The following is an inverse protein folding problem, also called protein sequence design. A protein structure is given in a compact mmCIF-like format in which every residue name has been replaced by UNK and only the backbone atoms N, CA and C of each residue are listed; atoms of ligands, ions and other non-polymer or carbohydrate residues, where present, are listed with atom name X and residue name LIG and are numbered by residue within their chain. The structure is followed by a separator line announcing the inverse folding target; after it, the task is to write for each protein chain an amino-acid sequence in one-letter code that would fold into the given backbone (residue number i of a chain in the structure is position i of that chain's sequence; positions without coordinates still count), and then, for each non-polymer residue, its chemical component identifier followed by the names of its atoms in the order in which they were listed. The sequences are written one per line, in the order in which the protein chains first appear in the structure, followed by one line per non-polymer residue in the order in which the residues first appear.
data_IF_400799359767
#
_entry.id   IF_400799359767
#
_cell.length_a   1.000
_cell.length_b   1.000
_cell.length_c   1.000
_cell.angle_alpha   90.00
_cell.angle_beta   90.00
_cell.angle_gamma   90.00
#
_symmetry.space_group_name_H-M   'P 1'
#
loop_
_entity.id
_entity.type
_entity.pdbx_description
1 polymer ?
#
# COMPACT_ATOMS: atom_id res chain seq x y z
N UNK A 1 -30.44 5.77 -34.98
CA UNK A 1 -29.43 4.76 -34.37
C UNK A 1 -27.87 5.30 -34.36
N UNK A 2 -27.70 4.67 -35.44
CA UNK A 2 -26.59 4.92 -35.99
C UNK A 2 -25.27 6.04 -35.79
N UNK A 3 -26.06 7.49 -35.74
CA UNK A 3 -25.59 8.71 -35.89
C UNK A 3 -25.15 8.92 -34.33
N UNK A 4 -26.04 8.23 -33.23
CA UNK A 4 -25.86 8.51 -31.64
C UNK A 4 -25.17 7.95 -31.22
N UNK A 5 -24.43 6.77 -32.08
CA UNK A 5 -24.16 5.85 -30.99
C UNK A 5 -22.34 5.95 -31.44
N UNK A 6 -22.02 6.86 -32.47
CA UNK A 6 -20.30 6.84 -33.31
C UNK A 6 -20.78 8.31 -32.17
N UNK A 7 -21.68 9.47 -32.32
CA UNK A 7 -21.51 11.13 -31.18
C UNK A 7 -20.47 10.48 -29.70
N UNK A 8 -21.71 9.24 -29.17
CA UNK A 8 -21.24 9.51 -27.86
C UNK A 8 -19.76 8.38 -27.91
N UNK A 9 -18.92 7.88 -28.81
CA UNK A 9 -18.14 7.16 -28.67
C UNK A 9 -16.78 8.09 -28.96
N UNK A 10 -17.40 9.31 -29.41
CA UNK A 10 -16.29 10.73 -29.66
C UNK A 10 -15.87 11.42 -28.64
N UNK A 11 -17.40 11.59 -27.97
CA UNK A 11 -17.22 12.61 -26.67
C UNK A 11 -15.78 11.46 -25.72
N UNK A 12 -16.68 10.88 -25.61
CA UNK A 12 -15.76 9.49 -25.21
C UNK A 12 -14.08 9.45 -24.87
N UNK A 13 -14.05 9.21 -26.06
CA UNK A 13 -12.43 9.62 -26.08
C UNK A 13 -11.29 10.99 -25.97
N UNK A 14 -12.48 12.02 -25.47
CA UNK A 14 -12.02 13.67 -25.15
C UNK A 14 -11.82 13.67 -23.82
N UNK A 15 -11.99 13.17 -22.82
CA UNK A 15 -12.04 13.32 -21.14
C UNK A 15 -10.41 12.74 -20.82
N UNK A 16 -10.46 14.19 -20.28
CA UNK A 16 -8.84 13.65 -19.68
C UNK A 16 -8.86 12.72 -18.15
N UNK A 17 -7.71 11.81 -18.15
CA UNK A 17 -7.56 11.22 -16.96
C UNK A 17 -7.26 12.03 -15.43
N UNK A 18 -8.17 12.55 -14.92
CA UNK A 18 -8.01 13.12 -13.33
C UNK A 18 -7.11 11.92 -12.54
N UNK A 19 -6.10 11.78 -12.46
CA UNK A 19 -5.27 11.21 -11.28
C UNK A 19 -5.48 11.20 -9.70
N UNK A 20 -5.78 10.37 -9.15
CA UNK A 20 -6.36 10.66 -7.79
C UNK A 20 -4.58 11.93 -7.22
N UNK A 21 -5.30 13.12 -5.99
CA UNK A 21 -4.11 13.04 -5.30
C UNK A 21 -3.39 12.32 -4.39
N UNK A 22 -2.23 12.39 -4.15
CA UNK A 22 -1.58 11.42 -3.27
C UNK A 22 -1.52 12.97 -2.20
N UNK A 23 -2.20 12.54 -1.22
CA UNK A 23 -2.04 12.86 0.38
C UNK A 23 -0.19 13.38 0.37
N UNK A 24 0.18 14.54 0.28
CA UNK A 24 1.40 14.68 0.60
C UNK A 24 2.20 14.50 2.40
N UNK A 25 2.55 13.66 2.66
CA UNK A 25 3.62 13.39 4.29
C UNK A 25 3.94 15.31 4.50
N UNK A 26 3.68 15.79 5.35
CA UNK A 26 4.42 16.48 5.70
C UNK A 26 4.85 15.84 7.05
N UNK A 27 6.44 16.18 6.94
CA UNK A 27 7.83 15.69 7.37
C UNK A 27 7.95 17.06 8.13
N UNK A 28 7.26 18.21 8.15
CA UNK A 28 7.75 19.03 9.59
C UNK A 28 6.62 18.92 10.51
N UNK A 29 5.44 18.11 10.46
CA UNK A 29 4.66 17.56 11.51
C UNK A 29 5.43 16.58 12.57
N UNK A 30 6.33 16.21 12.40
CA UNK A 30 6.68 15.07 13.36
C UNK A 30 7.34 15.74 15.05
N UNK A 31 6.11 15.05 15.54
CA UNK A 31 6.19 15.80 16.84
C UNK A 31 6.88 15.11 18.09
N UNK A 32 8.49 15.35 17.61
CA UNK A 32 9.65 14.93 18.43
C UNK A 32 9.25 15.72 19.57
N UNK A 33 8.92 14.66 20.66
CA UNK A 33 8.45 15.25 22.57
C UNK A 33 9.87 15.62 22.56
N UNK A 34 9.75 17.24 23.19
CA UNK A 34 10.97 18.22 23.72
C UNK A 34 11.32 17.31 24.88
N UNK A 35 12.75 17.28 24.21
CA UNK A 35 13.23 16.73 25.55
C UNK A 35 13.54 17.37 26.96
N UNK A 36 13.56 16.78 28.04
CA UNK A 36 13.83 17.19 29.34
C UNK A 36 14.87 18.24 28.90
N UNK A 37 14.60 19.48 29.97
CA UNK A 37 15.77 20.50 29.67
C UNK A 37 16.78 20.18 30.63
N UNK A 38 16.72 19.46 31.39
CA UNK A 38 18.12 19.05 32.23
C UNK A 38 18.98 17.43 31.55
N UNK A 39 18.13 16.83 30.25
CA UNK A 39 19.29 16.10 29.30
C UNK A 39 20.36 16.71 28.75
N UNK A 40 21.42 16.26 29.43
CA UNK A 40 23.20 16.38 29.02
C UNK A 40 23.36 15.72 27.63
N UNK A 41 22.28 15.37 26.58
CA UNK A 41 22.22 14.92 25.85
C UNK A 41 21.71 15.22 24.47
N UNK A 42 21.01 17.07 25.12
CA UNK A 42 20.54 18.02 24.14
C UNK A 42 21.21 18.18 22.77
N UNK A 43 22.09 18.43 22.32
CA UNK A 43 22.78 18.26 21.36
C UNK A 43 22.41 17.20 20.20
N UNK A 44 23.04 15.99 20.92
CA UNK A 44 22.80 14.37 20.30
C UNK A 44 20.71 14.42 20.05
N UNK A 45 20.31 14.85 20.79
CA UNK A 45 18.98 14.69 20.30
C UNK A 45 18.59 15.89 19.16
N UNK A 46 18.98 17.37 19.05
CA UNK A 46 18.97 18.00 18.15
C UNK A 46 19.42 17.88 16.78
N UNK A 47 20.28 17.04 16.68
CA UNK A 47 20.89 16.04 16.06
C UNK A 47 19.95 14.96 15.60
N UNK A 48 19.80 14.19 16.58
CA UNK A 48 18.97 12.81 15.54
C UNK A 48 17.72 13.60 15.37
N UNK A 49 16.78 14.83 15.71
CA UNK A 49 15.41 15.28 14.74
C UNK A 49 15.87 16.12 13.77
N UNK A 50 16.90 16.65 13.03
CA UNK A 50 17.73 16.85 11.90
C UNK A 50 17.80 15.61 11.11
N UNK A 51 18.25 15.04 11.70
CA UNK A 51 18.40 13.53 10.96
C UNK A 51 17.07 12.78 10.82
N UNK A 52 16.12 12.51 11.47
CA UNK A 52 14.78 12.38 11.25
C UNK A 52 14.26 12.97 10.10
N UNK A 53 13.96 14.37 10.02
CA UNK A 53 13.60 14.95 9.09
C UNK A 53 14.48 14.69 7.43
N UNK A 54 15.49 14.30 7.33
CA UNK A 54 16.37 14.38 6.29
C UNK A 54 15.55 12.57 6.05
N UNK A 55 15.47 11.58 7.34
CA UNK A 55 14.95 10.93 6.78
C UNK A 55 13.35 10.20 5.97
N UNK A 56 12.71 11.13 6.74
CA UNK A 56 11.20 11.50 6.23
C UNK A 56 11.70 12.06 4.73
N UNK A 57 11.81 13.12 4.59
CA UNK A 57 11.78 13.42 2.71
C UNK A 57 12.84 12.50 1.97
N UNK A 58 13.78 11.70 2.36
CA UNK A 58 14.03 10.49 1.72
C UNK A 58 13.19 9.51 1.36
N UNK A 59 12.49 8.96 2.34
CA UNK A 59 11.42 8.12 2.07
C UNK A 59 10.50 8.54 1.08
N UNK A 60 9.93 10.18 1.46
CA UNK A 60 9.03 10.75 0.70
C UNK A 60 9.59 10.56 -0.75
N UNK A 61 10.74 11.35 -0.95
CA UNK A 61 11.24 11.23 -2.80
C UNK A 61 11.30 9.79 -3.26
N UNK A 62 11.76 8.80 -2.48
CA UNK A 62 11.66 7.17 -2.76
C UNK A 62 10.22 6.95 -3.28
N UNK A 63 9.24 7.13 -2.35
CA UNK A 63 7.87 7.16 -2.73
C UNK A 63 6.65 7.61 -3.95
N UNK A 64 7.47 8.73 -4.11
CA UNK A 64 6.85 9.54 -5.10
C UNK A 64 7.42 9.40 -6.24
N UNK A 65 8.24 8.19 -6.17
CA UNK A 65 8.57 8.29 -8.06
C UNK A 65 9.91 9.12 -8.26
N UNK A 66 10.44 10.15 -7.37
CA UNK A 66 11.09 11.44 -7.74
C UNK A 66 12.29 10.89 -8.58
N UNK A 67 12.47 11.64 -9.56
CA UNK A 67 13.89 11.44 -10.69
C UNK A 67 14.87 11.56 -9.58
N UNK A 68 15.76 10.95 -9.30
CA UNK A 68 17.20 11.33 -8.78
C UNK A 68 17.33 13.39 -8.92
N UNK A 69 17.49 13.88 -8.74
CA UNK A 69 17.88 15.29 -8.55
C UNK A 69 19.45 15.44 -9.17
N UNK A 70 20.00 15.39 -9.63
CA UNK A 70 21.36 15.34 -10.31
C UNK A 70 22.41 15.55 -8.92
N UNK A 71 22.75 14.76 -8.51
CA UNK A 71 23.10 14.69 -7.05
C UNK A 71 23.60 12.95 -6.42
N UNK A 72 23.56 12.86 -5.03
CA UNK A 72 22.82 11.65 -4.50
C UNK A 72 21.68 11.03 -4.51
N UNK A 73 21.24 9.64 -4.89
CA UNK A 73 20.22 8.84 -4.53
C UNK A 73 19.83 9.16 -3.04
N UNK A 74 18.11 8.56 -2.99
CA UNK A 74 17.47 9.19 -2.08
C UNK A 74 18.35 8.07 -0.55
N UNK A 75 18.81 6.99 -1.17
CA UNK A 75 19.27 6.03 -0.03
C UNK A 75 20.77 6.54 -0.14
N UNK A 76 21.15 6.80 -0.82
CA UNK A 76 23.14 7.53 -0.17
C UNK A 76 22.91 9.06 0.53
N UNK A 77 21.78 9.56 0.16
CA UNK A 77 21.65 11.12 1.20
C UNK A 77 21.58 10.42 2.39
N UNK A 78 20.08 9.62 3.15
CA UNK A 78 20.09 8.70 4.03
C UNK A 78 21.08 8.20 4.73
N UNK A 79 21.49 7.77 3.36
CA UNK A 79 22.44 6.28 4.29
C UNK A 79 23.75 7.56 4.85
N UNK A 80 24.06 8.92 4.51
CA UNK A 80 25.02 9.99 4.91
C UNK A 80 24.45 10.44 6.02
N UNK A 81 23.22 10.73 6.18
CA UNK A 81 22.53 11.09 7.61
C UNK A 81 22.62 10.43 8.73
N UNK A 82 22.30 9.00 8.80
CA UNK A 82 22.10 8.03 9.60
C UNK A 82 23.81 8.03 9.87
N UNK A 83 24.83 7.88 8.94
CA UNK A 83 26.53 8.03 9.41
C UNK A 83 26.96 9.12 10.08
N UNK A 84 26.43 10.25 9.81
CA UNK A 84 27.14 11.33 9.91
C UNK A 84 26.33 11.53 11.33
N UNK A 85 24.91 11.30 11.39
CA UNK A 85 24.54 10.89 12.87
C UNK A 85 25.39 10.25 13.91
N UNK A 86 25.76 9.08 13.55
CA UNK A 86 26.01 8.03 14.20
C UNK A 86 27.26 8.39 14.58
N UNK A 87 28.64 9.30 13.51
CA UNK A 87 29.23 9.73 14.02
C UNK A 87 29.18 10.75 15.45
N UNK A 88 28.15 11.75 14.96
CA UNK A 88 28.08 12.66 16.06
C UNK A 88 27.77 11.98 17.43
N UNK A 89 26.83 11.37 17.43
CA UNK A 89 26.60 10.74 18.72
C UNK A 89 27.70 9.79 19.62
N UNK A 90 28.78 9.05 19.18
CA UNK A 90 29.66 8.36 19.18
C UNK A 90 30.22 9.24 19.84
N UNK A 91 30.66 10.68 19.02
CA UNK A 91 31.98 11.18 19.81
C UNK A 91 31.57 12.34 20.87
N UNK A 92 30.28 12.19 20.85
CA UNK A 92 29.33 12.70 22.02
C UNK A 92 29.90 11.55 23.43
N UNK A 93 29.80 10.68 23.56
CA UNK A 93 29.96 9.83 24.10
C UNK A 93 31.65 9.29 24.49
N UNK A 94 32.17 9.37 23.79
CA UNK A 94 33.54 9.05 23.75
C UNK A 94 34.40 10.62 24.23
N UNK A 95 33.39 11.87 23.97
CA UNK A 95 34.22 12.84 24.78
C UNK A 95 33.77 12.73 26.83
N UNK A 96 32.86 11.81 26.82
CA UNK A 96 32.03 11.94 28.34
C UNK A 96 32.80 11.18 29.10
N UNK A 97 33.60 9.53 27.94
CA UNK A 97 33.76 9.11 28.94
C UNK A 97 34.81 8.10 28.22
N UNK A 98 35.31 8.19 26.79
CA UNK A 98 36.24 7.80 26.19
C UNK A 98 37.86 7.57 26.65
N UNK A 99 37.95 7.98 27.75
CA UNK A 99 39.46 7.28 28.44
C UNK A 99 38.92 6.76 30.02
N UNK A 100 37.74 5.85 29.86
CA UNK A 100 37.13 5.24 31.25
C UNK A 100 37.51 3.90 30.72
N UNK A 101 38.28 3.27 31.77
CA UNK A 101 38.92 1.94 31.09
C UNK A 101 38.16 0.78 31.55
N UNK A 102 36.64 1.44 32.20
CA UNK A 102 35.86 0.52 33.02
C UNK A 102 34.80 0.39 32.31
N UNK A 103 34.61 1.53 31.20
CA UNK A 103 33.28 1.68 30.03
C UNK A 103 34.41 1.35 28.74
N UNK A 104 34.20 0.30 28.13
CA UNK A 104 34.78 -0.10 27.10
C UNK A 104 33.73 0.40 26.07
N UNK A 105 34.14 1.15 26.25
CA UNK A 105 33.03 2.03 24.96
C UNK A 105 32.78 1.83 23.34
N UNK A 106 34.54 2.50 22.94
CA UNK A 106 34.57 2.74 21.92
C UNK A 106 34.54 1.49 20.71
N UNK A 107 34.52 0.57 20.70
CA UNK A 107 34.40 -0.61 20.22
C UNK A 107 33.01 -0.61 20.14
N UNK A 108 32.24 -0.66 20.84
CA UNK A 108 30.54 -0.65 20.31
C UNK A 108 30.22 0.45 19.91
N UNK A 109 30.95 1.60 20.15
CA UNK A 109 30.70 2.74 19.60
C UNK A 109 30.84 2.88 18.08
N UNK A 110 31.99 2.32 17.47
CA UNK A 110 32.17 2.05 15.94
C UNK A 110 31.74 0.71 15.41
N UNK A 111 31.44 0.34 16.06
CA UNK A 111 29.97 -0.90 15.80
C UNK A 111 28.92 -0.37 15.24
N UNK A 112 28.24 0.58 16.24
CA UNK A 112 27.03 1.39 15.49
C UNK A 112 27.05 2.41 14.82
N UNK A 113 28.73 3.08 14.85
CA UNK A 113 28.54 4.14 13.39
C UNK A 113 28.44 3.04 12.10
N UNK A 114 29.45 2.15 12.23
CA UNK A 114 29.19 1.30 10.91
C UNK A 114 27.74 0.68 10.37
N UNK A 115 26.84 0.25 11.63
CA UNK A 115 25.58 -0.18 10.94
C UNK A 115 24.70 1.07 10.69
N UNK A 116 24.92 2.02 11.61
CA UNK A 116 23.91 2.90 11.61
C UNK A 116 24.06 3.68 9.67
N UNK A 117 25.41 3.51 9.10
CA UNK A 117 26.12 3.72 7.85
C UNK A 117 25.54 2.84 7.07
N UNK A 118 25.96 1.33 7.47
CA UNK A 118 25.03 0.54 6.18
C UNK A 118 23.18 0.22 6.48
N UNK A 119 22.54 1.02 7.03
CA UNK A 119 21.01 0.12 7.19
C UNK A 119 20.81 0.25 6.26
N UNK A 120 20.16 -1.02 5.78
CA UNK A 120 18.96 -0.84 4.75
C UNK A 120 17.50 -0.52 5.55
N UNK A 121 16.95 0.02 4.87
CA UNK A 121 15.78 0.78 4.49
C UNK A 121 14.07 -0.19 4.72
N UNK A 122 14.67 -1.18 3.83
CA UNK A 122 14.34 -2.42 3.05
C UNK A 122 13.57 -2.84 4.24
N UNK A 123 14.71 -3.67 5.49
CA UNK A 123 13.95 -4.30 6.56
C UNK A 123 13.38 -3.49 7.61
N UNK A 124 13.15 -2.04 7.24
CA UNK A 124 12.34 -0.99 8.46
C UNK A 124 13.23 -1.45 10.09
N UNK A 125 14.42 -1.84 10.05
CA UNK A 125 15.04 -2.49 11.27
C UNK A 125 16.31 -0.82 11.50
N UNK A 126 16.30 0.17 12.39
CA UNK A 126 17.21 0.80 12.72
C UNK A 126 17.70 0.46 13.70
N UNK A 127 18.81 1.25 14.23
CA UNK A 127 19.51 0.63 15.15
C UNK A 127 18.88 1.63 16.23
N UNK A 128 19.44 1.05 17.67
CA UNK A 128 18.53 1.65 18.59
C UNK A 128 19.50 1.10 19.66
N UNK A 129 19.80 2.46 20.69
CA UNK A 129 20.34 2.39 21.92
C UNK A 129 19.37 2.12 23.21
N UNK A 130 19.77 0.78 23.89
CA UNK A 130 19.05 -0.01 24.93
C UNK A 130 19.59 0.08 26.65
N UNK A 131 19.36 0.45 27.34
CA UNK A 131 20.08 0.08 28.78
C UNK A 131 18.66 -1.41 29.41
N UNK A 132 18.80 -2.04 29.95
CA UNK A 132 18.56 -3.12 30.84
C UNK A 132 19.44 -3.23 31.96
N UNK A 133 18.31 -3.27 33.06
CA UNK A 133 18.20 -4.07 34.44
C UNK A 133 19.15 -5.60 34.22
N UNK A 134 20.11 -5.64 35.13
CA UNK A 134 20.91 -7.31 35.40
C UNK A 134 20.87 -7.43 36.77
N UNK A 135 20.93 -8.50 37.60
CA UNK A 135 21.38 -8.96 39.11
C UNK A 135 22.90 -8.03 39.09
N UNK A 136 23.54 -7.57 38.37
CA UNK A 136 24.68 -7.24 38.98
C UNK A 136 24.72 -5.04 38.41
N UNK A 137 23.40 -4.61 37.77
CA UNK A 137 23.23 -3.21 37.82
C UNK A 137 22.90 -3.26 36.10
N UNK A 138 22.77 -2.44 35.32
CA UNK A 138 22.69 -1.61 34.25
C UNK A 138 23.15 -2.09 33.05
N UNK A 139 23.33 -2.88 32.11
CA UNK A 139 23.90 -3.02 30.50
C UNK A 139 23.17 -1.83 29.70
N UNK A 140 23.96 -1.21 29.11
CA UNK A 140 23.88 -0.69 28.05
C UNK A 140 24.45 -1.77 26.14
N UNK A 141 23.69 -1.50 25.51
CA UNK A 141 23.89 -2.18 24.77
C UNK A 141 23.08 -1.36 23.07
N UNK A 142 23.87 -1.51 21.91
CA UNK A 142 23.31 -1.23 20.41
C UNK A 142 22.51 -2.29 19.96
N UNK A 143 20.69 -2.80 20.10
CA UNK A 143 20.32 -3.25 19.08
C UNK A 143 20.24 -3.51 18.05
N UNK A 144 20.84 -3.64 16.31
CA UNK A 144 20.43 -4.02 15.16
C UNK A 144 19.56 -5.03 14.79
N UNK A 145 19.42 -4.92 13.40
CA UNK A 145 18.25 -5.43 12.78
C UNK A 145 18.17 -6.73 12.90
N UNK A 146 20.01 -7.48 13.18
CA UNK A 146 19.93 -9.37 12.87
C UNK A 146 20.25 -9.91 14.30
N UNK A 147 20.99 -8.98 15.28
CA UNK A 147 21.12 -9.31 16.99
C UNK A 147 21.52 -8.42 17.83
N UNK A 148 21.43 -8.69 18.43
CA UNK A 148 21.96 -7.87 19.69
C UNK A 148 23.17 -7.88 19.97
N UNK A 149 23.87 -7.34 19.91
CA UNK A 149 25.48 -7.57 19.99
C UNK A 149 26.10 -6.66 21.07
N UNK A 150 27.05 -6.99 21.51
CA UNK A 150 28.15 -6.99 23.38
C UNK A 150 27.46 -5.53 23.70
N UNK A 151 27.20 -6.03 25.10
CA UNK A 151 26.69 -5.72 26.35
C UNK A 151 27.54 -5.31 26.66
N UNK A 152 27.44 -3.93 27.18
CA UNK A 152 28.94 -3.48 28.27
C UNK A 152 28.47 -2.81 29.45
N UNK A 153 28.81 -2.84 30.37
CA UNK A 153 28.14 -2.74 32.37
C UNK A 153 28.39 -1.16 32.07
N UNK A 154 27.12 -1.08 32.79
CA UNK A 154 27.23 0.89 33.40
C UNK A 154 27.03 0.69 35.13
N UNK A 155 28.73 0.80 35.22
CA UNK A 155 28.48 1.04 37.02
C UNK A 155 27.50 1.88 37.73
N UNK A 156 26.67 1.58 37.95
CA UNK A 156 25.75 2.33 39.29
C UNK A 156 26.41 3.84 39.56
N UNK A 157 27.59 3.21 40.30
CA UNK A 157 28.11 4.73 41.07
C UNK A 157 29.90 4.96 40.64
N UNK A 158 29.99 5.58 39.53
CA UNK A 158 31.43 6.02 39.00
C UNK A 158 31.91 7.27 39.03
N UNK A 159 32.62 8.05 39.07
CA UNK A 159 33.47 9.36 39.77
C UNK A 159 32.96 9.94 37.78
N UNK A 160 33.34 8.98 37.08
CA UNK A 160 33.11 9.38 35.67
C UNK A 160 31.81 10.22 35.27
N UNK A 161 30.95 9.42 35.91
CA UNK A 161 29.40 9.78 35.37
C UNK A 161 29.00 11.52 36.43
N UNK A 162 29.40 11.56 37.47
CA UNK A 162 29.40 12.66 38.54
C UNK A 162 29.57 14.06 37.67
N UNK A 163 30.70 13.77 36.75
CA UNK A 163 31.40 14.71 36.12
C UNK A 163 31.22 15.00 35.08
N UNK A 164 30.31 14.05 34.07
CA UNK A 164 29.95 14.53 32.72
C UNK A 164 28.85 15.64 32.82
N UNK A 165 29.56 16.48 32.21
CA UNK A 165 28.69 17.89 31.53
C UNK A 165 28.38 18.78 33.08
N UNK A 166 28.91 18.41 34.56
CA UNK A 166 28.60 18.27 35.55
C UNK A 166 26.98 18.39 35.76
N UNK A 167 26.30 17.47 35.31
CA UNK A 167 25.22 16.74 35.43
C UNK A 167 24.87 16.71 37.11
N UNK A 168 25.78 16.01 37.61
CA UNK A 168 25.95 15.22 38.99
C UNK A 168 24.49 14.78 38.72
N UNK A 169 24.52 13.54 38.17
CA UNK A 169 23.78 12.77 37.90
C UNK A 169 24.26 11.14 38.01
N UNK A 170 23.31 10.08 38.62
CA UNK A 170 23.92 8.85 38.48
C UNK A 170 24.40 8.51 37.07
N UNK A 171 25.43 7.28 36.75
CA UNK A 171 25.22 6.62 35.81
C UNK A 171 24.25 6.59 34.67
N UNK A 172 23.42 5.33 35.37
CA UNK A 172 22.22 5.12 34.98
C UNK A 172 21.21 6.43 34.20
N UNK A 173 21.19 7.40 34.78
CA UNK A 173 20.23 8.55 34.47
C UNK A 173 21.26 9.06 33.67
N UNK A 174 22.13 9.52 33.58
CA UNK A 174 23.07 9.55 32.27
C UNK A 174 22.84 9.05 30.82
N UNK A 175 23.07 7.30 30.99
CA UNK A 175 22.66 6.95 30.26
C UNK A 175 21.69 6.91 29.38
N UNK A 176 20.93 7.00 30.03
CA UNK A 176 19.37 7.07 29.88
C UNK A 176 19.15 8.18 29.07
N UNK A 177 19.42 9.42 29.37
CA UNK A 177 19.01 10.99 28.46
C UNK A 177 20.54 11.01 27.34
N UNK A 178 20.59 9.29 27.23
CA UNK A 178 21.65 9.35 25.80
C UNK A 178 20.47 8.51 25.21
N UNK A 179 20.16 7.45 25.68
CA UNK A 179 18.78 6.63 25.60
C UNK A 179 18.00 7.65 24.25
N UNK A 180 17.21 7.99 25.09
CA UNK A 180 16.32 8.81 24.96
C UNK A 180 16.77 10.31 23.11
N UNK A 181 17.56 10.21 24.00
CA UNK A 181 18.38 11.51 22.68
C UNK A 181 19.01 10.86 21.60
N UNK A 182 19.18 9.96 21.57
CA UNK A 182 19.87 9.12 20.50
C UNK A 182 18.57 8.06 19.86
N UNK A 183 17.58 8.03 20.18
CA UNK A 183 16.50 6.84 19.65
C UNK A 183 15.41 8.23 19.01
N UNK A 184 15.63 9.04 19.35
CA UNK A 184 14.78 10.09 18.87
C UNK A 184 14.40 10.24 17.15
N UNK A 185 15.88 9.90 16.51
CA UNK A 185 15.41 10.00 15.13
C UNK A 185 14.54 9.05 14.36
N UNK A 186 14.34 7.51 15.09
CA UNK A 186 13.78 6.11 15.28
C UNK A 186 12.15 6.15 15.33
N UNK A 187 11.93 7.36 16.27
CA UNK A 187 10.39 7.46 16.66
C UNK A 187 9.71 8.09 15.57
N UNK A 188 10.47 9.35 14.47
CA UNK A 188 9.75 9.79 13.24
C UNK A 188 9.64 8.43 12.76
N UNK A 189 10.96 7.86 12.11
CA UNK A 189 10.66 6.89 10.99
C UNK A 189 9.68 5.70 11.58
N UNK A 190 9.37 5.31 12.74
CA UNK A 190 8.39 4.88 13.28
C UNK A 190 6.84 4.90 12.65
N UNK A 191 7.13 6.59 13.65
CA UNK A 191 5.55 7.35 13.17
C UNK A 191 5.41 7.17 11.59
N UNK A 192 6.67 7.87 10.89
CA UNK A 192 6.21 7.67 9.70
C UNK A 192 5.91 6.11 8.83
N UNK A 193 6.52 5.41 8.99
CA UNK A 193 6.02 3.64 8.58
C UNK A 193 4.64 3.46 9.18
N UNK A 194 4.50 3.92 10.41
CA UNK A 194 2.95 3.38 10.83
C UNK A 194 1.71 4.56 9.84
N UNK A 195 2.23 5.73 9.95
CA UNK A 195 0.97 6.35 9.07
C UNK A 195 1.11 6.61 7.90
N UNK A 196 2.71 6.42 7.08
CA UNK A 196 2.03 6.10 5.72
C UNK A 196 1.61 4.29 5.57
N UNK A 197 2.26 3.68 6.25
CA UNK A 197 1.63 1.66 6.10
C UNK A 197 0.06 1.77 6.55
N UNK A 198 -0.58 2.66 7.40
CA UNK A 198 -2.37 2.83 7.70
C UNK A 198 -2.75 3.66 6.62
N UNK A 199 -2.27 4.57 5.77
CA UNK A 199 -2.76 6.04 4.89
C UNK A 199 -2.40 4.72 3.50
N UNK A 200 -1.60 3.93 3.22
CA UNK A 200 -1.96 2.88 1.99
C UNK A 200 -3.01 1.69 2.30
N UNK A 201 -2.49 1.49 3.34
CA UNK A 201 -3.36 0.11 3.80
C UNK A 201 -5.38 1.10 3.54
N UNK A 202 -5.45 2.17 3.85
CA UNK A 202 -6.67 2.61 4.05
C UNK A 202 -6.75 3.14 2.58
N UNK A 203 -5.90 3.69 1.73
CA UNK A 203 -6.12 4.00 0.64
C UNK A 203 -6.64 2.47 -0.30
N UNK A 204 -5.76 1.38 -0.07
CA UNK A 204 -5.72 0.12 -0.39
C UNK A 204 -7.45 -0.53 -0.52
N UNK A 205 -7.47 -0.82 0.81
CA UNK A 205 -8.30 -1.45 1.41
C UNK A 205 -10.18 -0.35 0.60
N UNK A 206 -9.86 1.52 0.74
CA UNK A 206 -11.22 2.00 -0.10
C UNK A 206 -10.92 1.65 -1.59
N UNK A 207 -9.78 1.10 -2.37
CA UNK A 207 -10.17 1.07 -3.74
C UNK A 207 -10.57 -0.45 -4.04
N UNK A 208 -10.26 -1.49 -3.14
CA UNK A 208 -11.02 -2.86 -2.69
C UNK A 208 -12.31 -2.88 -2.31
N UNK A 209 -12.78 -1.86 -1.29
CA UNK A 209 -14.27 -1.63 -1.65
C UNK A 209 -14.82 -1.29 -2.39
N UNK A 210 -13.89 -0.17 -3.20
CA UNK A 210 -15.08 0.64 -4.43
C UNK A 210 -14.95 -0.63 -5.84
N UNK A 211 -13.72 -1.43 -5.27
CA UNK A 211 -13.71 -2.35 -6.86
C UNK A 211 -14.98 -3.59 -6.49
N UNK A 212 -15.02 -3.63 -5.03
CA UNK A 212 -16.47 -4.80 -5.20
C UNK A 212 -17.53 -3.84 -4.75
N UNK A 213 -18.03 -2.92 -4.94
CA UNK A 213 -19.19 -2.15 -5.01
C UNK A 213 -18.96 -1.89 -6.40
N UNK A 214 -18.40 -1.10 -7.09
CA UNK A 214 -18.65 -0.77 -8.34
C UNK A 214 -18.49 -1.86 -9.55
N UNK A 215 -17.62 -2.59 -9.57
CA UNK A 215 -16.68 -4.40 -10.42
C UNK A 215 -18.29 -4.64 -10.68
N UNK A 216 -18.09 -5.49 -12.01
CA UNK A 216 -19.32 -5.86 -12.06
C UNK A 216 -19.03 -7.88 -11.44
N UNK A 217 -20.12 -8.41 -11.26
CA UNK A 217 -19.80 -9.66 -10.40
C UNK A 217 -18.96 -10.63 -11.68
N UNK A 218 -18.10 -11.31 -10.61
CA UNK A 218 -17.62 -12.26 -11.42
C UNK A 218 -17.40 -13.82 -10.78
N UNK A 219 -17.99 -15.14 -11.72
CA UNK A 219 -18.01 -16.39 -11.70
C UNK A 219 -16.38 -16.39 -10.79
N UNK A 220 -16.29 -17.99 -10.79
CA UNK A 220 -14.47 -18.04 -10.04
C UNK A 220 -13.67 -18.61 -10.96
N UNK A 221 -14.52 -18.84 -12.19
CA UNK A 221 -14.05 -18.73 -13.36
C UNK A 221 -12.74 -17.25 -14.28
N UNK A 222 -13.96 -16.52 -14.08
CA UNK A 222 -13.57 -14.90 -14.25
C UNK A 222 -12.67 -14.85 -13.66
N UNK A 223 -12.95 -14.73 -12.44
CA UNK A 223 -11.95 -14.46 -11.25
C UNK A 223 -10.29 -14.92 -11.73
N UNK A 224 -10.56 -16.35 -11.91
CA UNK A 224 -9.16 -16.73 -12.39
C UNK A 224 -8.17 -16.33 -13.37
N UNK A 225 -8.93 -16.27 -14.77
CA UNK A 225 -9.02 -15.44 -16.09
C UNK A 225 -8.46 -14.16 -15.86
N UNK A 226 -9.31 -13.52 -14.97
CA UNK A 226 -8.73 -11.89 -14.85
C UNK A 226 -7.34 -11.81 -13.97
N UNK A 227 -7.49 -13.00 -12.81
CA UNK A 227 -5.84 -13.04 -12.36
C UNK A 227 -4.63 -13.71 -13.03
N UNK A 228 -4.55 -14.78 -14.18
CA UNK A 228 -3.95 -14.87 -14.86
C UNK A 228 -3.91 -13.87 -16.34
N UNK A 229 -4.93 -13.35 -16.18
CA UNK A 229 -4.48 -11.89 -17.24
C UNK A 229 -3.69 -10.52 -16.62
N UNK A 230 -3.67 -10.44 -15.29
CA UNK A 230 -3.14 -9.67 -14.66
C UNK A 230 -1.82 -10.08 -13.83
N UNK A 231 -1.36 -11.06 -14.05
CA UNK A 231 -0.92 -12.04 -13.64
C UNK A 231 0.68 -11.05 -13.16
N UNK A 232 1.01 -10.14 -14.01
CA UNK A 232 2.09 -9.15 -13.39
C UNK A 232 2.27 -8.42 -12.31
N UNK A 233 0.90 -7.66 -12.21
CA UNK A 233 0.36 -6.71 -11.36
C UNK A 233 0.35 -7.56 -10.22
N UNK A 234 -0.60 -8.70 -9.76
CA UNK A 234 -0.37 -9.84 -8.35
C UNK A 234 1.06 -10.05 -8.34
N UNK A 235 1.74 -10.37 -8.67
CA UNK A 235 3.16 -10.92 -8.44
C UNK A 235 4.17 -10.01 -8.07
N UNK A 236 3.70 -8.64 -7.68
CA UNK A 236 4.99 -7.91 -6.84
C UNK A 236 4.93 -7.73 -5.83
N UNK A 237 6.44 -7.28 -4.91
CA UNK A 237 6.30 -7.73 -3.97
C UNK A 237 5.62 -7.13 -2.61
N UNK A 238 4.72 -6.18 -3.00
CA UNK A 238 3.91 -5.82 -2.28
C UNK A 238 2.58 -5.61 -2.37
N UNK A 239 1.24 -5.18 -1.51
CA UNK A 239 0.10 -5.15 -1.26
C UNK A 239 0.05 -4.25 -2.31
N UNK A 240 -1.22 -5.20 -3.39
CA UNK A 240 -1.47 -4.29 -3.93
C UNK A 240 -3.18 -4.16 -4.60
N UNK A 241 -3.47 -3.14 -5.13
CA UNK A 241 -5.21 -3.22 -5.06
C UNK A 241 -5.47 -4.10 -6.54
N UNK A 242 -6.89 -3.73 -6.39
CA UNK A 242 -8.02 -4.65 -7.45
C UNK A 242 -6.79 -4.36 -8.71
N UNK A 243 -7.72 -5.35 -9.96
CA UNK A 243 -7.25 -5.11 -11.11
C UNK A 243 -7.69 -3.91 -11.89
N UNK A 244 -6.95 -3.86 -13.19
CA UNK A 244 -7.54 -2.25 -13.64
C UNK A 244 -8.59 -2.96 -14.70
N UNK A 245 -8.65 -4.18 -14.41
CA UNK A 245 -9.76 -4.55 -15.97
C UNK A 245 -10.20 -5.76 -15.52
N UNK A 246 -11.66 -6.12 -15.40
CA UNK A 246 -12.15 -7.48 -15.31
C UNK A 246 -12.33 -8.54 -16.94
N UNK A 247 -12.16 -9.88 -17.03
CA UNK A 247 -12.24 -10.57 -17.96
C UNK A 247 -13.70 -11.00 -18.14
N UNK A 248 -14.57 -10.94 -18.52
CA UNK A 248 -16.09 -11.74 -18.50
C UNK A 248 -15.63 -12.94 -19.61
N UNK A 249 -16.18 -14.26 -19.05
CA UNK A 249 -16.08 -15.69 -19.47
C UNK A 249 -17.09 -16.77 -19.10
N UNK A 250 -17.92 -16.97 -19.80
CA UNK A 250 -19.12 -17.98 -19.60
C UNK A 250 -20.23 -17.16 -18.14
N UNK A 251 -20.09 -15.81 -18.38
CA UNK A 251 -21.04 -15.51 -17.53
C UNK A 251 -22.91 -15.49 -17.75
N UNK A 252 -23.64 -16.70 -16.87
CA UNK A 252 -25.14 -16.35 -16.68
C UNK A 252 -25.93 -15.33 -16.84
N UNK A 253 -26.79 -14.70 -17.11
CA UNK A 253 -27.62 -13.79 -16.50
C UNK A 253 -28.63 -13.65 -16.83
N UNK A 254 -29.96 -12.89 -16.58
CA UNK A 254 -31.37 -13.16 -17.13
C UNK A 254 -31.26 -11.64 -17.96
N UNK A 255 -32.22 -11.76 -18.78
CA UNK A 255 -32.02 -10.55 -20.09
C UNK A 255 -34.06 -10.48 -19.90
N UNK A 256 -34.14 -9.11 -20.57
CA UNK A 256 -35.49 -8.85 -21.26
C UNK A 256 -35.37 -7.94 -22.44
N UNK A 257 -35.61 -9.11 -23.32
CA UNK A 257 -35.85 -8.82 -24.60
C UNK A 257 -36.72 -8.51 -25.66
N UNK A 258 -36.61 -7.47 -26.50
CA UNK A 258 -37.22 -7.07 -27.38
C UNK A 258 -36.82 -7.52 -29.07
N UNK A 259 -37.87 -8.55 -29.58
CA UNK A 259 -37.63 -8.66 -31.10
C UNK A 259 -39.02 -7.61 -32.17
N UNK A 260 -38.51 -7.25 -33.45
CA UNK A 260 -39.40 -6.58 -33.59
C UNK A 260 -40.28 -7.69 -35.03
N UNK A 261 -40.11 -8.88 -35.47
CA UNK A 261 -40.55 -10.14 -36.59
C UNK A 261 -41.15 -11.08 -35.45
N UNK A 262 -41.33 -10.56 -33.96
CA UNK A 262 -42.36 -11.55 -33.38
C UNK A 262 -43.85 -10.97 -33.74
N UNK A 263 -44.97 -12.23 -33.13
CA UNK A 263 -45.84 -12.03 -33.25
C UNK A 263 -46.82 -10.77 -32.42
N UNK A 264 -47.43 -9.76 -33.08
CA UNK A 264 -48.28 -9.03 -32.07
C UNK A 264 -48.67 -9.29 -30.29
N UNK A 265 -47.91 -8.74 -29.75
CA UNK A 265 -47.71 -8.92 -28.10
C UNK A 265 -47.21 -10.39 -27.63
N UNK A 266 -46.36 -10.71 -28.15
CA UNK A 266 -45.00 -11.69 -27.78
C UNK A 266 -43.92 -10.66 -28.63
N UNK A 267 -43.41 -9.22 -28.43
CA UNK A 267 -42.07 -8.70 -29.08
C UNK A 267 -41.77 -8.40 -28.18
N UNK A 268 -41.85 -8.91 -26.59
CA UNK A 268 -40.80 -8.46 -25.50
C UNK A 268 -41.43 -9.60 -24.59
N UNK A 269 -39.95 -10.47 -24.35
CA UNK A 269 -39.85 -11.86 -23.06
C UNK A 269 -38.65 -11.80 -22.36
N UNK A 270 -38.87 -12.43 -20.91
CA UNK A 270 -37.89 -12.78 -20.41
C UNK A 270 -36.80 -13.90 -21.07
N UNK A 271 -35.87 -13.72 -21.20
CA UNK A 271 -34.37 -15.06 -21.75
C UNK A 271 -33.09 -15.20 -20.50
N UNK A 272 -32.78 -15.72 -21.04
CA UNK A 272 -31.35 -16.31 -20.33
C UNK A 272 -30.17 -15.91 -21.57
N UNK A 273 -29.49 -15.18 -20.85
CA UNK A 273 -28.19 -15.20 -21.32
C UNK A 273 -26.80 -15.06 -21.31
N UNK A 274 -25.93 -15.63 -21.86
CA UNK A 274 -24.58 -16.10 -21.31
C UNK A 274 -23.67 -14.88 -22.07
N UNK A 275 -22.52 -14.48 -21.56
CA UNK A 275 -21.44 -13.86 -22.34
C UNK A 275 -20.52 -14.95 -22.47
N UNK A 276 -19.86 -14.66 -23.79
CA UNK A 276 -18.83 -15.68 -23.92
C UNK A 276 -17.69 -15.43 -23.52
N UNK A 277 -16.95 -14.08 -23.94
CA UNK A 277 -16.00 -13.13 -23.39
C UNK A 277 -16.48 -11.71 -23.80
N UNK A 278 -15.60 -11.29 -22.86
CA UNK A 278 -15.47 -9.61 -22.59
C UNK A 278 -14.98 -9.15 -21.65
N UNK A 279 -15.09 -7.68 -21.52
CA UNK A 279 -14.07 -6.97 -20.77
C UNK A 279 -14.64 -6.04 -20.18
N UNK A 280 -14.38 -6.20 -19.05
CA UNK A 280 -15.00 -4.42 -18.12
C UNK A 280 -14.19 -3.89 -17.26
N UNK A 281 -13.94 -2.45 -17.55
CA UNK A 281 -13.29 -1.50 -16.75
C UNK A 281 -14.02 -0.19 -16.15
N UNK A 282 -13.85 -1.20 -14.50
CA UNK A 282 -14.38 -0.63 -13.38
C UNK A 282 -13.88 0.76 -12.78
N UNK A 283 -12.75 0.73 -12.72
CA UNK A 283 -11.84 1.91 -12.58
C UNK A 283 -12.19 3.00 -13.17
N UNK A 284 -12.74 3.64 -14.35
CA UNK A 284 -13.49 4.72 -15.10
C UNK A 284 -14.05 5.74 -14.63
N UNK A 285 -13.62 6.79 -14.76
CA UNK A 285 -15.02 7.76 -14.16
C UNK A 285 -16.27 7.04 -14.59
N UNK A 286 -16.40 6.71 -15.67
CA UNK A 286 -17.79 5.81 -16.12
C UNK A 286 -17.34 4.36 -16.45
N UNK A 287 -17.34 3.73 -15.47
CA UNK A 287 -17.35 2.31 -15.60
C UNK A 287 -18.06 1.68 -16.30
N UNK A 288 -17.41 0.85 -17.61
CA UNK A 288 -17.90 0.33 -19.42
C UNK A 288 -17.32 -0.75 -19.02
N UNK A 289 -18.22 -1.63 -19.81
CA UNK A 289 -17.71 -2.92 -20.83
C UNK A 289 -18.51 -3.24 -22.10
N UNK A 290 -17.68 -4.66 -22.38
CA UNK A 290 -18.13 -5.37 -23.74
C UNK A 290 -17.84 -6.31 -23.73
N UNK A 291 -18.84 -7.39 -24.27
CA UNK A 291 -19.24 -8.49 -24.62
C UNK A 291 -19.58 -8.89 -25.47
N UNK A 292 -19.52 -10.27 -25.89
CA UNK A 292 -19.86 -11.12 -27.05
C UNK A 292 -21.25 -12.12 -26.21
N UNK A 293 -22.08 -11.89 -26.65
CA UNK A 293 -23.57 -13.26 -25.68
C UNK A 293 -24.55 -13.35 -26.66
N UNK A 294 -24.62 -14.35 -26.44
CA UNK A 294 -25.80 -15.52 -26.82
C UNK A 294 -27.20 -15.32 -26.18
N UNK A 295 -28.11 -14.83 -26.28
CA UNK A 295 -29.82 -14.54 -25.52
C UNK A 295 -30.41 -15.72 -26.15
N UNK A 296 -31.56 -16.43 -25.16
CA UNK A 296 -31.58 -17.95 -25.12
C UNK A 296 -33.76 -17.25 -24.75
N UNK A 297 -34.62 -16.93 -25.85
CA UNK A 297 -35.83 -16.65 -25.21
C UNK A 297 -36.52 -18.02 -26.28
N UNK A 298 -38.08 -18.50 -25.57
CA UNK A 298 -38.52 -19.50 -26.13
C UNK A 298 -40.15 -18.48 -26.64
N UNK A 299 -39.45 -18.43 -27.97
CA UNK A 299 -41.15 -17.54 -28.58
C UNK A 299 -41.72 -18.81 -30.01
N UNK A 300 -42.28 -18.48 -29.85
CA UNK A 300 -43.53 -19.56 -31.23
C UNK A 300 -42.93 -18.89 -32.73
N UNK A 301 -42.74 -18.08 -32.72
CA UNK A 301 -42.36 -17.84 -34.53
C UNK A 301 -40.91 -17.34 -34.82
N UNK A 302 -39.85 -17.30 -33.80
CA UNK A 302 -38.85 -16.64 -34.35
C UNK A 302 -37.79 -17.76 -33.22
N UNK A 303 -36.41 -17.52 -34.36
CA UNK A 303 -35.60 -18.40 -33.71
C UNK A 303 -34.63 -17.66 -31.96
N UNK A 304 -35.14 -19.02 -31.37
CA UNK A 304 -34.73 -18.62 -29.59
C UNK A 304 -33.56 -18.14 -29.62
N UNK A 305 -32.09 -18.80 -30.14
CA UNK A 305 -30.98 -18.53 -29.67
C UNK A 305 -30.23 -17.26 -30.82
N UNK A 306 -30.52 -15.68 -29.91
CA UNK A 306 -29.40 -14.72 -30.72
C UNK A 306 -28.33 -14.46 -30.57
N UNK A 307 -27.40 -14.11 -31.07
CA UNK A 307 -25.57 -13.57 -30.68
C UNK A 307 -25.59 -12.14 -31.21
N UNK A 308 -24.81 -11.80 -30.60
CA UNK A 308 -24.36 -10.63 -30.50
C UNK A 308 -23.48 -9.51 -29.62
N UNK A 309 -23.68 -8.40 -29.60
CA UNK A 309 -22.67 -7.56 -28.76
C UNK A 309 -23.54 -7.33 -27.45
N UNK A 310 -22.81 -7.22 -26.17
CA UNK A 310 -23.95 -6.47 -25.25
C UNK A 310 -22.35 -5.42 -24.56
N UNK A 311 -23.29 -4.37 -24.47
CA UNK A 311 -22.49 -2.64 -23.60
C UNK A 311 -22.83 -3.09 -22.33
N UNK A 312 -22.03 -2.87 -21.64
CA UNK A 312 -22.34 -2.57 -20.06
C UNK A 312 -22.18 -1.60 -19.24
N UNK A 313 -22.52 -0.39 -18.96
CA UNK A 313 -22.97 0.69 -18.24
C UNK A 313 -22.94 0.73 -16.94
N UNK A 314 -22.06 1.52 -16.05
CA UNK A 314 -22.13 1.66 -14.63
C UNK A 314 -21.53 0.06 -14.07
N UNK A 315 -21.59 -0.61 -15.04
CA UNK A 315 -21.44 -2.36 -14.24
C UNK A 315 -22.78 -2.68 -13.91
N UNK A 316 -23.66 -1.82 -14.27
CA UNK A 316 -24.93 -2.33 -13.52
C UNK A 316 -26.18 -2.96 -14.54
N UNK A 317 -26.31 -1.42 -15.67
CA UNK A 317 -26.95 -2.60 -16.62
C UNK A 317 -26.35 -2.50 -18.11
N UNK A 318 -27.00 -3.84 -18.72
CA UNK A 318 -26.05 -4.06 -19.73
C UNK A 318 -27.26 -3.63 -20.53
N UNK A 319 -27.28 -3.38 -21.90
CA UNK A 319 -28.19 -3.03 -23.25
C UNK A 319 -27.09 -4.02 -24.61
N UNK A 320 -27.55 -5.05 -25.18
CA UNK A 320 -27.36 -5.89 -25.58
C UNK A 320 -28.00 -6.13 -27.58
N UNK A 321 -27.13 -6.10 -28.44
CA UNK A 321 -27.82 -6.26 -29.37
C UNK A 321 -27.69 -7.83 -30.34
N UNK A 322 -28.72 -7.96 -30.72
CA UNK A 322 -28.62 -9.67 -30.74
C UNK A 322 -29.07 -9.57 -32.36
N UNK A 323 -28.51 -10.54 -33.23
CA UNK A 323 -28.59 -10.51 -34.73
C UNK A 323 -29.15 -12.63 -35.13
N UNK A 324 -29.85 -12.81 -35.72
CA UNK A 324 -30.29 -14.03 -35.85
C UNK A 324 -31.17 -14.16 -37.66
N UNK A 325 -30.92 -15.23 -38.72
CA UNK A 325 -32.49 -15.29 -39.55
C UNK A 325 -32.41 -14.42 -40.08
N UNK A 326 -32.11 -12.92 -39.96
CA UNK A 326 -32.49 -11.57 -40.43
C UNK A 326 -33.31 -10.61 -39.71
N UNK A 327 -33.43 -11.30 -38.78
CA UNK A 327 -34.09 -10.47 -37.47
C UNK A 327 -33.57 -9.95 -36.18
N UNK A 328 -33.67 -8.42 -35.85
CA UNK A 328 -32.84 -8.15 -34.73
C UNK A 328 -33.27 -8.24 -33.82
N UNK A 329 -32.81 -7.94 -32.65
CA UNK A 329 -33.02 -7.88 -31.52
C UNK A 329 -32.21 -6.79 -30.47
N UNK A 330 -32.80 -5.75 -29.47
CA UNK A 330 -32.35 -5.40 -28.20
C UNK A 330 -32.45 -6.09 -27.08
N UNK A 331 -31.54 -6.21 -26.81
CA UNK A 331 -31.99 -6.52 -24.86
C UNK A 331 -31.31 -5.87 -24.05
N UNK A 332 -31.96 -6.12 -22.94
CA UNK A 332 -31.68 -5.35 -21.42
C UNK A 332 -31.54 -6.36 -20.48
N UNK A 333 -30.11 -7.00 -19.45
CA UNK A 333 -29.68 -7.17 -18.66
C UNK A 333 -29.70 -5.97 -17.16
N UNK A 334 -30.49 -6.75 -15.98
CA UNK A 334 -30.09 -6.80 -15.02
C UNK A 334 -28.90 -7.89 -13.84
N UNK A 335 -27.59 -7.15 -13.63
CA UNK A 335 -26.88 -7.76 -12.92
C UNK A 335 -27.57 -8.53 -11.46
N UNK A 336 -28.17 -9.68 -11.93
CA UNK A 336 -28.65 -10.30 -10.62
C UNK A 336 -27.79 -10.64 -9.33
N UNK A 337 -26.44 -11.31 -9.85
CA UNK A 337 -25.85 -11.95 -9.02
C UNK A 337 -25.28 -11.01 -8.21
N UNK A 338 -25.17 -9.20 -8.27
CA UNK A 338 -25.61 -8.24 -7.49
C UNK A 338 -26.83 -8.40 -6.17
N UNK A 339 -27.52 -9.11 -6.90
CA UNK A 339 -28.72 -9.06 -5.76
C UNK A 339 -28.61 -9.89 -4.58
N UNK A 340 -28.05 -11.50 -5.03
CA UNK A 340 -28.31 -12.72 -4.39
C UNK A 340 -26.78 -12.80 -3.56
N UNK A 341 -25.41 -12.08 -4.24
CA UNK A 341 -24.70 -12.05 -3.10
C UNK A 341 -24.23 -10.72 -2.86
N UNK A 342 -24.11 -10.98 -1.21
CA UNK A 342 -23.55 -10.29 -0.07
C UNK A 342 -21.75 -9.69 -1.09
N UNK A 343 -21.71 -8.26 -1.23
CA UNK A 343 -20.25 -7.97 -1.74
C UNK A 343 -19.12 -8.48 -0.90
N UNK A 344 -19.20 -8.61 0.34
CA UNK A 344 -18.31 -9.15 1.40
C UNK A 344 -18.10 -10.84 1.80
N UNK A 345 -19.04 -11.23 1.33
CA UNK A 345 -19.03 -12.68 0.81
C UNK A 345 -17.74 -13.30 -0.49
N UNK A 346 -18.35 -12.58 -1.49
CA UNK A 346 -17.21 -12.23 -2.25
C UNK A 346 -15.36 -11.80 -1.96
N UNK A 347 -15.49 -11.05 -1.08
CA UNK A 347 -13.88 -10.50 -0.85
C UNK A 347 -13.64 -11.71 0.33
N UNK A 348 -14.16 -12.58 0.98
CA UNK A 348 -14.00 -13.59 1.74
C UNK A 348 -12.61 -14.35 1.16
N UNK A 349 -14.19 -15.08 -0.21
CA UNK A 349 -13.50 -15.86 -0.87
C UNK A 349 -11.97 -15.74 -1.76
N UNK A 350 -11.88 -14.40 -1.98
CA UNK A 350 -10.50 -13.83 -2.55
C UNK A 350 -10.00 -13.64 -1.99
N UNK A 351 -9.64 -13.31 -0.19
CA UNK A 351 -8.55 -13.70 0.77
C UNK A 351 -8.45 -15.05 0.64
N UNK A 352 -9.29 -16.22 0.90
CA UNK A 352 -9.25 -17.56 1.32
C UNK A 352 -8.53 -18.35 -0.20
N UNK A 353 -8.62 -18.23 -1.39
CA UNK A 353 -8.61 -18.44 -2.63
C UNK A 353 -6.92 -17.90 -2.64
N UNK A 354 -6.45 -16.63 -2.29
CA UNK A 354 -4.73 -16.03 -2.64
C UNK A 354 -3.77 -16.82 -1.66
N UNK A 355 -4.92 -17.53 -0.58
CA UNK A 355 -3.61 -18.20 0.85
C UNK A 355 -3.47 -19.38 0.16
N UNK A 356 -4.05 -20.23 -0.23
CA UNK A 356 -3.62 -21.24 -1.06
C UNK A 356 -3.16 -21.60 -2.06
N UNK A 357 -2.61 -20.16 -2.79
CA UNK A 357 -1.30 -19.85 -3.74
C UNK A 357 -0.51 -19.46 -3.07
N UNK A 358 -0.12 -19.17 -1.39
CA UNK A 358 1.13 -19.06 -1.20
C UNK A 358 1.65 -19.98 -0.04
N UNK A 359 0.47 -21.16 -0.04
CA UNK A 359 1.23 -22.81 0.42
C UNK A 359 1.44 -23.29 -0.54
#
# INVERSE_FOLDING_TARGET
MRRLLLALLLVYLSLPALGAESASVDCTAFNVEAIAADNVYKDVHTKARSTAATLCESIRDIFDGGSPSVGKTPSEKLQQSLGDFGQFAAQALINDFGSSEVIKLDANVREMQEQLASTNLATGKFPEFQISSTDEGYEGFFTTAEKVKKRFAIPLEHEDCKRVRNANKPCKDVFTDFEIAFNAYRKVYDQFVNDTNKQLLFNLNRDWDRFLDVSKSQTGLEVWLTTLWHSKHFKKDHIVGPPSSQIIALHPQLVYEYVDGAVDGDNAEFGVAVEWLGINFWNKKMPFGISVASVYTDRVSVADIRSGIMLHLDNKYSLGWGYRDGENSVYFSLDLLTLFQSKRQQYERYIQQYKGYLE
#
